data_IF_577475747590
#
_entry.id   IF_577475747590
#
_cell.length_a   1.000
_cell.length_b   1.000
_cell.length_c   1.000
_cell.angle_alpha   90.00
_cell.angle_beta   90.00
_cell.angle_gamma   90.00
#
_symmetry.space_group_name_H-M   'P 1'
#
loop_
_entity.id
_entity.type
_entity.pdbx_description
1 polymer ?
#
# COMPACT_ATOMS: atom_id res chain seq x y z
N UNK A 1 -3.46 -17.28 18.26
CA UNK A 1 -3.80 -16.01 18.07
C UNK A 1 -2.98 -15.31 16.88
N UNK A 2 -1.89 -15.04 17.28
CA UNK A 2 -0.97 -14.48 15.96
C UNK A 2 -1.32 -15.17 14.69
N UNK A 3 -1.91 -16.28 14.41
CA UNK A 3 -1.97 -17.01 12.78
C UNK A 3 -3.73 -16.31 12.43
N UNK A 4 -4.40 -15.53 13.20
CA UNK A 4 -5.77 -15.17 13.25
C UNK A 4 -5.83 -13.49 12.11
N UNK A 5 -5.04 -13.32 12.08
CA UNK A 5 -4.27 -11.82 11.51
C UNK A 5 -2.80 -11.56 10.99
N UNK A 6 -3.27 -13.05 9.76
CA UNK A 6 -1.87 -13.32 8.94
C UNK A 6 -2.23 -12.40 7.91
N UNK A 7 -2.64 -11.05 7.81
CA UNK A 7 -2.33 -9.94 6.80
C UNK A 7 -0.74 -10.24 6.24
N UNK A 8 -0.44 -10.98 5.29
CA UNK A 8 0.90 -10.69 4.97
C UNK A 8 0.88 -9.22 4.80
N UNK A 9 2.09 -8.82 5.23
CA UNK A 9 2.36 -7.70 4.70
C UNK A 9 3.51 -7.58 3.71
N UNK A 10 4.09 -8.44 3.60
CA UNK A 10 4.56 -8.56 2.28
C UNK A 10 3.46 -8.68 1.15
N UNK A 11 2.43 -9.11 1.03
CA UNK A 11 1.90 -9.03 -0.14
C UNK A 11 1.20 -8.17 -0.35
N UNK A 12 0.74 -7.21 0.84
CA UNK A 12 0.48 -5.84 0.48
C UNK A 12 1.51 -4.68 0.21
N UNK A 13 2.66 -5.24 0.19
CA UNK A 13 3.81 -4.27 -0.30
C UNK A 13 3.73 -4.66 -1.48
N UNK A 14 3.81 -5.68 -1.84
CA UNK A 14 4.31 -6.21 -3.31
C UNK A 14 3.04 -5.99 -4.70
N UNK A 15 1.64 -5.45 -4.15
CA UNK A 15 0.83 -5.06 -4.32
C UNK A 15 0.65 -3.70 -4.66
N UNK A 16 1.29 -2.91 -4.03
CA UNK A 16 1.82 -1.44 -3.80
C UNK A 16 3.02 -1.64 -4.46
N UNK A 17 3.69 -2.15 -4.80
CA UNK A 17 5.14 -2.13 -5.80
C UNK A 17 4.24 -2.61 -6.95
N UNK A 18 3.56 -3.25 -7.34
CA UNK A 18 2.72 -3.97 -8.62
C UNK A 18 2.10 -2.68 -9.43
N UNK A 19 0.87 -1.81 -8.71
CA UNK A 19 0.35 -0.88 -8.73
C UNK A 19 0.76 0.56 -9.53
N UNK A 20 2.39 0.72 -8.52
CA UNK A 20 3.24 2.07 -8.86
C UNK A 20 3.71 1.27 -9.77
N UNK A 21 4.08 0.22 -10.65
CA UNK A 21 4.93 -0.39 -11.92
C UNK A 21 4.07 -0.25 -12.82
N UNK A 22 2.91 -0.42 -12.98
CA UNK A 22 1.64 -0.51 -13.53
C UNK A 22 1.12 1.38 -13.95
N UNK A 23 1.46 2.07 -12.82
CA UNK A 23 0.63 3.37 -13.03
C UNK A 23 2.34 4.22 -13.71
N UNK A 24 3.64 3.72 -13.33
CA UNK A 24 4.57 4.20 -13.99
C UNK A 24 4.50 4.00 -15.71
N UNK A 25 4.11 2.58 -16.07
CA UNK A 25 4.12 2.01 -17.04
C UNK A 25 3.33 2.77 -18.38
N UNK A 26 2.08 3.24 -17.61
CA UNK A 26 0.82 3.72 -18.33
C UNK A 26 1.13 5.24 -18.46
N UNK A 27 1.77 5.99 -17.43
CA UNK A 27 2.25 7.20 -17.67
C UNK A 27 3.06 7.28 -18.80
N UNK A 28 4.43 6.60 -18.81
CA UNK A 28 5.40 6.67 -19.84
C UNK A 28 4.36 6.02 -21.22
N UNK A 29 3.74 5.32 -21.03
CA UNK A 29 2.89 5.25 -22.63
C UNK A 29 1.89 6.55 -22.85
N UNK A 30 1.46 6.79 -22.10
CA UNK A 30 0.27 8.12 -22.39
C UNK A 30 1.74 9.32 -22.87
N UNK A 31 2.83 9.44 -22.09
CA UNK A 31 3.59 10.33 -22.46
C UNK A 31 4.12 10.33 -23.79
N UNK A 32 4.90 9.09 -24.27
CA UNK A 32 5.26 8.53 -25.79
C UNK A 32 3.86 8.87 -26.34
N UNK A 33 2.85 8.32 -26.05
CA UNK A 33 1.35 8.87 -27.41
C UNK A 33 1.67 10.33 -27.21
N UNK A 34 1.66 10.95 -26.36
CA UNK A 34 1.45 13.06 -26.67
C UNK A 34 2.82 13.28 -27.26
N UNK A 35 4.00 12.61 -27.03
CA UNK A 35 5.19 12.81 -27.57
C UNK A 35 5.27 12.49 -29.02
N UNK A 36 4.59 11.30 -29.86
CA UNK A 36 5.01 11.07 -30.99
C UNK A 36 3.80 11.92 -32.15
N UNK A 37 3.21 13.47 -31.04
CA UNK A 37 2.39 14.15 -32.01
C UNK A 37 3.08 15.54 -32.22
N UNK A 38 4.25 16.01 -31.96
CA UNK A 38 5.04 16.83 -32.60
C UNK A 38 4.91 17.18 -33.74
N UNK A 39 4.47 16.49 -34.79
CA UNK A 39 4.04 16.20 -36.36
C UNK A 39 2.16 15.97 -36.84
N UNK A 40 1.70 17.02 -36.01
CA UNK A 40 0.46 16.92 -36.76
C UNK A 40 -0.64 15.93 -36.55
N UNK A 41 -0.91 15.06 -36.18
CA UNK A 41 -2.35 13.85 -36.34
C UNK A 41 -2.70 13.89 -34.77
N UNK A 42 -3.48 14.69 -35.16
CA UNK A 42 -4.90 14.55 -33.64
C UNK A 42 -5.66 15.67 -33.15
N UNK A 43 -6.81 15.72 -33.26
CA UNK A 43 -7.72 16.58 -32.43
C UNK A 43 -7.77 16.87 -31.35
N UNK A 44 -6.93 18.59 -30.84
CA UNK A 44 -6.76 18.61 -29.89
C UNK A 44 -7.32 18.56 -28.48
N UNK A 45 -9.22 17.63 -29.33
CA UNK A 45 -10.13 17.40 -27.94
C UNK A 45 -9.40 15.87 -27.62
N UNK A 46 -8.81 14.94 -28.39
CA UNK A 46 -8.37 13.83 -28.13
C UNK A 46 -6.54 14.15 -27.25
N UNK A 47 -6.55 15.16 -27.31
CA UNK A 47 -4.42 15.63 -26.48
C UNK A 47 -5.22 16.10 -24.78
N UNK A 48 -6.32 16.92 -25.23
CA UNK A 48 -7.11 17.20 -23.89
C UNK A 48 -7.54 15.64 -23.30
N UNK A 49 -8.42 14.86 -24.04
CA UNK A 49 -9.11 14.02 -23.24
C UNK A 49 -7.31 13.06 -22.44
N UNK A 50 -6.54 12.69 -23.31
CA UNK A 50 -5.43 11.54 -22.81
C UNK A 50 -4.67 12.42 -22.01
N UNK A 51 -4.85 14.05 -21.12
CA UNK A 51 -3.82 14.42 -20.57
C UNK A 51 -4.85 14.47 -18.98
N UNK A 52 -6.20 15.04 -19.52
CA UNK A 52 -6.93 14.75 -18.30
C UNK A 52 -7.30 12.66 -17.46
N UNK A 53 -7.37 12.16 -18.82
CA UNK A 53 -7.05 10.59 -18.67
C UNK A 53 -5.71 10.43 -17.55
N UNK A 54 -4.89 10.61 -17.60
CA UNK A 54 -3.62 10.68 -17.17
C UNK A 54 -3.41 11.98 -15.93
N UNK A 55 -4.09 12.47 -15.55
CA UNK A 55 -4.01 13.23 -14.45
C UNK A 55 -5.38 12.72 -13.52
N UNK A 56 -6.48 12.07 -13.85
CA UNK A 56 -7.46 10.92 -13.04
C UNK A 56 -6.98 9.84 -12.75
N UNK A 57 -6.34 8.86 -13.72
CA UNK A 57 -5.22 7.88 -13.36
C UNK A 57 -4.21 7.80 -12.16
N UNK A 58 -3.21 8.84 -12.45
CA UNK A 58 -2.30 9.38 -11.52
C UNK A 58 -2.65 9.30 -9.94
N UNK A 59 -3.76 10.28 -9.95
CA UNK A 59 -4.50 10.90 -8.68
C UNK A 59 -5.18 9.29 -8.04
N UNK A 60 -6.01 8.79 -9.20
CA UNK A 60 -6.36 7.26 -8.21
C UNK A 60 -5.55 6.44 -8.16
N UNK A 61 -4.77 6.46 -8.58
CA UNK A 61 -3.21 5.41 -8.18
C UNK A 61 -2.27 5.76 -6.99
N UNK A 62 -2.41 7.35 -6.95
CA UNK A 62 -2.08 8.21 -5.66
C UNK A 62 -3.01 7.91 -4.36
N UNK A 63 -4.04 7.55 -4.77
CA UNK A 63 -5.05 7.19 -3.70
C UNK A 63 -4.85 5.77 -3.18
N UNK A 64 -5.13 4.78 -3.69
CA UNK A 64 -4.73 3.19 -3.70
C UNK A 64 -3.06 3.22 -2.89
N UNK A 65 -1.96 4.12 -3.46
CA UNK A 65 -1.19 3.48 -2.77
C UNK A 65 -1.19 4.02 -1.34
N UNK A 66 -1.98 5.54 -1.01
CA UNK A 66 -2.24 5.73 0.62
C UNK A 66 -2.87 5.10 1.24
N UNK A 67 -3.85 4.30 0.50
CA UNK A 67 -5.12 3.48 1.47
C UNK A 67 -4.25 2.10 1.61
N UNK A 68 -3.42 1.12 0.98
CA UNK A 68 -2.25 0.37 1.30
C UNK A 68 -1.43 0.95 2.44
N UNK A 69 -0.83 1.70 2.42
CA UNK A 69 0.45 2.52 3.68
C UNK A 69 -0.57 2.15 4.57
N UNK A 70 -1.78 3.23 4.80
CA UNK A 70 -2.60 2.93 6.02
C UNK A 70 -2.81 1.76 6.42
N UNK A 71 -3.66 1.09 5.82
CA UNK A 71 -3.68 -1.04 5.55
C UNK A 71 -2.26 -1.13 6.15
N UNK A 72 -1.49 -0.92 5.96
CA UNK A 72 0.33 -1.93 6.77
C UNK A 72 0.19 -1.39 7.58
N UNK A 73 0.53 -0.11 8.22
CA UNK A 73 0.46 0.55 9.26
C UNK A 73 -0.10 0.07 10.72
N UNK A 74 -1.90 0.26 10.01
CA UNK A 74 -3.01 -0.89 10.59
C UNK A 74 -2.06 -1.73 11.22
N UNK A 75 -2.65 -3.04 10.21
CA UNK A 75 -1.49 -4.05 10.67
C UNK A 75 -0.43 -4.17 11.50
N UNK A 76 0.58 -3.23 11.43
CA UNK A 76 1.69 -3.30 12.28
C UNK A 76 1.66 -3.34 13.43
N UNK A 77 0.75 -1.97 14.06
CA UNK A 77 0.29 -1.43 15.36
C UNK A 77 -0.29 -2.45 15.73
N UNK A 78 -1.28 -3.25 14.83
CA UNK A 78 -2.32 -4.30 15.77
C UNK A 78 -1.11 -5.50 16.04
N UNK A 79 -0.63 -5.82 15.31
CA UNK A 79 0.37 -7.03 15.39
C UNK A 79 1.40 -6.64 16.94
N UNK A 80 2.14 -5.38 16.84
CA UNK A 80 3.16 -5.13 17.97
C UNK A 80 2.23 -4.66 19.33
N UNK A 81 0.66 -4.16 19.65
CA UNK A 81 0.10 -4.53 20.42
C UNK A 81 -0.36 -5.82 21.19
N UNK A 82 -0.42 -6.80 20.19
CA UNK A 82 -0.66 -8.09 20.32
C UNK A 82 0.33 -8.64 21.09
N UNK A 83 1.65 -8.28 20.87
CA UNK A 83 2.94 -8.96 20.50
C UNK A 83 3.25 -8.15 22.69
N UNK A 84 2.72 -6.75 23.16
CA UNK A 84 3.46 -6.38 24.03
C UNK A 84 2.75 -7.13 24.68
N UNK A 85 1.34 -7.12 24.84
CA UNK A 85 0.12 -7.98 25.54
C UNK A 85 0.19 -8.77 25.60
N UNK A 86 0.92 -10.29 24.78
CA UNK A 86 1.56 -11.04 25.16
C UNK A 86 2.17 -11.27 26.27
N UNK A 87 3.43 -10.43 25.86
CA UNK A 87 4.70 -10.09 26.59
C UNK A 87 4.62 -10.07 27.72
N UNK A 88 3.58 -9.03 28.10
CA UNK A 88 2.83 -8.71 29.76
C UNK A 88 2.33 -9.62 30.60
N UNK A 89 1.49 -10.41 29.94
CA UNK A 89 0.30 -10.95 30.22
C UNK A 89 1.09 -12.62 30.81
N UNK A 90 2.33 -12.88 30.16
CA UNK A 90 3.66 -13.99 29.91
C UNK A 90 4.53 -13.61 31.78
N UNK A 91 4.93 -12.15 31.55
CA UNK A 91 5.77 -11.80 32.61
C UNK A 91 4.91 -11.77 34.17
N UNK A 92 3.71 -11.16 33.62
CA UNK A 92 3.03 -11.23 35.27
C UNK A 92 2.23 -12.51 35.25
N UNK A 93 2.46 -13.53 34.71
CA UNK A 93 1.71 -14.95 34.68
C UNK A 93 3.19 -15.56 35.60
N UNK A 94 4.30 -15.13 35.25
CA UNK A 94 5.49 -15.73 35.55
C UNK A 94 5.97 -15.29 36.75
N UNK A 95 5.42 -14.21 37.19
CA UNK A 95 5.72 -13.05 38.59
C UNK A 95 5.00 -13.89 39.55
N UNK A 96 3.49 -14.71 39.34
CA UNK A 96 2.35 -14.93 40.31
C UNK A 96 2.95 -16.78 40.38
N UNK A 97 3.45 -17.06 39.07
CA UNK A 97 4.03 -18.86 39.17
C UNK A 97 5.31 -18.66 40.38
N UNK A 98 6.26 -17.54 40.37
CA UNK A 98 7.42 -17.25 41.28
C UNK A 98 6.94 -17.21 42.73
N UNK A 99 5.95 -16.45 42.99
CA UNK A 99 5.74 -16.46 44.21
C UNK A 99 4.40 -17.52 44.90
N UNK A 100 4.26 -18.26 44.26
CA UNK A 100 3.59 -19.68 44.51
C UNK A 100 4.68 -20.75 45.53
N UNK A 101 5.61 -20.70 44.53
CA UNK A 101 6.67 -21.27 44.77
C UNK A 101 7.91 -21.09 46.10
N UNK A 102 7.32 -19.76 46.55
CA UNK A 102 8.15 -19.24 47.50
C UNK A 102 7.12 -19.89 48.98
#
# INVERSE_FOLDING_TARGET
MADFFKVDLDVLATMTGTLRQAGEQMDQALQAFGAAQDGQIGPSTLVGAAKDFQGTWKYGLGQLQQAISECTEGVDKVHKNYQETEQTVQQSLGKINTLLQE
#
